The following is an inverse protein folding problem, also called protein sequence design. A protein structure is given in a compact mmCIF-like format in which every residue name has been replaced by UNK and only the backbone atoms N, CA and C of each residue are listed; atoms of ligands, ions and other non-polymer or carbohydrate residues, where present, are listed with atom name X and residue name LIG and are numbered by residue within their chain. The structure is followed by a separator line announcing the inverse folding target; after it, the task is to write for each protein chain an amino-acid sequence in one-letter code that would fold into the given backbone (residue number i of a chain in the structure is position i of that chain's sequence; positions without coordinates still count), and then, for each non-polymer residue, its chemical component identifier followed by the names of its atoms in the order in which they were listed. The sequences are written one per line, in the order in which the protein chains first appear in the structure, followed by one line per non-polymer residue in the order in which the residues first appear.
data_IF_088182334545
#
_entry.id   IF_088182334545
#
_cell.length_a   1.000
_cell.length_b   1.000
_cell.length_c   1.000
_cell.angle_alpha   90.00
_cell.angle_beta   90.00
_cell.angle_gamma   90.00
#
_symmetry.space_group_name_H-M   'P 1'
#
loop_
_entity.id
_entity.type
_entity.pdbx_description
1 polymer ?
#
# COMPACT_ATOMS: atom_id res chain seq x y z
N UNK A 1 -2.12 9.39 10.40
CA UNK A 1 -3.40 8.54 10.51
C UNK A 1 -4.79 8.34 9.65
N UNK A 2 -5.51 7.33 9.38
CA UNK A 2 -6.62 6.75 8.51
C UNK A 2 -7.14 7.54 8.15
N UNK A 3 -7.00 8.10 6.64
CA UNK A 3 -7.56 9.06 5.98
C UNK A 3 -7.32 11.08 6.25
N UNK A 4 -6.01 10.82 7.36
CA UNK A 4 -5.73 11.77 7.65
C UNK A 4 -6.32 12.29 8.73
N UNK A 5 -7.26 12.15 9.50
CA UNK A 5 -8.41 12.95 10.37
C UNK A 5 -7.58 12.29 11.97
N UNK A 6 -6.47 12.47 11.77
CA UNK A 6 -5.65 12.31 13.71
C UNK A 6 -5.52 13.50 13.71
N UNK A 7 -5.07 13.69 15.37
CA UNK A 7 -4.99 15.32 15.60
C UNK A 7 -3.61 15.41 15.60
N UNK A 8 -2.91 14.43 14.44
CA UNK A 8 -1.54 15.06 14.74
C UNK A 8 -1.51 15.44 13.24
N UNK A 9 -0.37 16.61 13.27
CA UNK A 9 -0.24 17.18 11.76
C UNK A 9 -0.06 16.26 10.24
N UNK A 10 -0.42 16.43 9.39
CA UNK A 10 -0.65 16.04 8.58
C UNK A 10 1.25 16.23 7.51
N UNK A 11 2.18 16.19 6.70
CA UNK A 11 2.79 15.93 5.84
C UNK A 11 2.53 16.54 5.24
N UNK A 12 3.14 18.03 4.55
CA UNK A 12 2.58 18.57 3.12
C UNK A 12 3.02 17.41 1.82
N UNK A 13 3.99 16.75 1.70
CA UNK A 13 4.28 15.43 0.81
C UNK A 13 5.59 14.79 1.85
N UNK A 14 4.86 13.12 0.84
CA UNK A 14 5.33 12.35 1.89
C UNK A 14 6.27 11.61 0.73
N UNK A 15 7.52 10.69 0.89
CA UNK A 15 8.39 10.52 0.23
C UNK A 15 9.04 8.72 0.95
N UNK A 16 8.66 7.81 0.76
CA UNK A 16 9.03 6.31 0.93
C UNK A 16 9.81 5.69 -0.58
N UNK A 17 11.13 5.52 -0.41
CA UNK A 17 12.15 5.06 -1.07
C UNK A 17 12.52 3.85 -1.65
N UNK A 18 12.70 3.29 -2.78
CA UNK A 18 12.49 1.92 -3.36
C UNK A 18 13.18 1.29 -1.77
N UNK A 19 13.92 1.06 -1.45
CA UNK A 19 14.57 0.54 0.12
C UNK A 19 13.70 0.56 1.13
N UNK A 20 12.80 1.35 1.34
CA UNK A 20 12.01 1.53 2.65
C UNK A 20 11.31 0.14 2.60
N UNK A 21 11.02 -0.62 3.58
CA UNK A 21 10.08 -1.79 3.61
C UNK A 21 9.11 -1.23 5.49
N UNK A 22 7.88 -1.12 4.85
CA UNK A 22 7.31 -1.18 5.91
C UNK A 22 6.39 -2.58 6.31
N UNK A 23 6.15 -3.01 7.65
CA UNK A 23 6.00 -4.36 7.92
C UNK A 23 5.16 -4.00 8.95
N UNK A 24 3.96 -5.05 9.10
CA UNK A 24 2.89 -5.24 9.80
C UNK A 24 2.07 -6.54 9.47
N UNK A 25 2.96 -7.67 9.13
CA UNK A 25 2.69 -8.86 9.26
C UNK A 25 2.35 -9.35 10.78
N UNK A 26 1.14 -10.26 10.61
CA UNK A 26 0.90 -11.37 11.25
C UNK A 26 1.98 -12.30 11.31
N UNK A 27 2.83 -13.17 12.55
CA UNK A 27 3.75 -14.06 12.37
C UNK A 27 2.70 -15.22 12.36
N UNK A 28 2.68 -15.65 13.39
CA UNK A 28 1.83 -17.74 13.30
C UNK A 28 0.29 -17.18 12.65
N UNK A 29 -0.46 -16.25 13.92
CA UNK A 29 -1.74 -16.13 13.63
C UNK A 29 -1.97 -14.80 13.94
N UNK A 30 -3.08 -14.32 13.52
CA UNK A 30 -3.81 -12.97 13.43
C UNK A 30 -3.97 -12.40 12.10
N UNK A 31 -4.41 -11.54 12.56
CA UNK A 31 -4.92 -10.27 10.80
C UNK A 31 -3.52 -9.50 10.50
N UNK A 32 -3.75 -9.01 9.32
CA UNK A 32 -2.08 -8.35 9.02
C UNK A 32 -2.35 -7.14 9.91
N UNK A 33 -1.69 -6.25 9.98
CA UNK A 33 -1.91 -4.90 11.00
C UNK A 33 -2.18 -3.78 9.97
N UNK A 34 -2.17 -2.52 9.79
CA UNK A 34 -2.58 -1.71 9.79
C UNK A 34 -1.26 -0.33 9.01
N UNK A 35 -0.75 0.10 7.91
CA UNK A 35 -0.37 0.93 7.44
C UNK A 35 -0.81 2.36 7.22
N UNK A 36 -0.57 3.17 6.99
CA UNK A 36 -1.21 4.52 6.40
C UNK A 36 0.17 5.57 6.13
N UNK A 37 0.12 5.81 5.01
CA UNK A 37 0.97 6.37 4.28
C UNK A 37 -0.35 8.02 3.64
N UNK A 38 0.28 8.81 4.55
CA UNK A 38 -0.82 9.79 4.07
C UNK A 38 0.19 11.39 3.38
N UNK A 39 -0.19 12.06 3.18
CA UNK A 39 0.44 13.59 2.40
C UNK A 39 -1.15 14.39 2.31
N UNK A 40 -1.28 15.69 2.61
CA UNK A 40 -2.20 16.69 2.14
C UNK A 40 -1.95 17.07 0.65
N UNK A 41 -0.47 17.27 0.13
CA UNK A 41 -0.27 17.89 -1.10
C UNK A 41 0.22 16.34 -2.12
N UNK A 42 1.05 16.19 -1.88
CA UNK A 42 1.77 14.81 -2.56
C UNK A 42 2.10 13.84 -1.85
N UNK A 43 1.71 12.51 -2.60
CA UNK A 43 2.85 11.12 -1.69
C UNK A 43 3.71 11.03 -3.08
N UNK A 44 4.83 10.00 -3.18
CA UNK A 44 5.48 9.14 -3.96
C UNK A 44 6.17 8.08 -2.98
N UNK A 45 5.29 7.25 -4.02
CA UNK A 45 5.91 5.79 -3.06
C UNK A 45 6.53 5.12 -3.97
N UNK A 46 7.59 4.28 -3.79
CA UNK A 46 8.00 3.89 -4.15
C UNK A 46 9.10 2.39 -3.27
N UNK A 47 8.76 2.50 -2.00
CA UNK A 47 9.11 1.52 -1.44
C UNK A 47 8.21 -0.15 -1.12
N UNK A 48 8.01 -0.57 -0.13
CA UNK A 48 7.05 -2.38 -0.11
C UNK A 48 6.59 -1.83 1.40
N UNK A 49 5.29 -2.23 1.28
CA UNK A 49 4.00 -2.29 2.20
C UNK A 49 4.25 -4.11 2.13
N UNK A 50 3.82 -4.43 3.67
CA UNK A 50 3.68 -6.12 4.16
C UNK A 50 2.76 -6.12 4.72
N UNK A 51 1.21 -6.04 4.92
CA UNK A 51 0.37 -6.23 5.93
C UNK A 51 -0.31 -7.84 6.13
N UNK A 52 0.58 -9.24 6.39
CA UNK A 52 0.29 -10.18 5.51
C UNK A 52 -0.94 -10.72 6.75
N UNK A 53 -1.85 -11.80 6.58
CA UNK A 53 -2.58 -12.28 7.55
C UNK A 53 -1.13 -13.36 8.05
N UNK A 54 -1.42 -13.84 9.29
CA UNK A 54 -0.36 -15.19 9.99
C UNK A 54 -0.46 -16.67 9.08
N UNK A 55 0.62 -17.10 9.28
CA UNK A 55 0.80 -18.66 8.42
C UNK A 55 -0.25 -19.23 8.55
N UNK A 56 -1.25 -19.34 9.66
CA UNK A 56 -1.82 -20.66 10.14
C UNK A 56 -3.64 -20.15 10.04
N UNK A 57 -3.47 -18.41 10.62
CA UNK A 57 -4.88 -17.87 10.66
C UNK A 57 -4.42 -16.38 10.37
N UNK A 58 -5.93 -16.28 10.50
CA UNK A 58 -5.95 -14.65 10.01
C UNK A 58 -5.66 -14.00 8.89
N UNK A 59 -6.80 -12.71 8.77
CA UNK A 59 -7.17 -11.94 7.56
C UNK A 59 -5.91 -11.08 7.21
N UNK A 60 -6.02 -10.45 5.97
CA UNK A 60 -4.64 -9.82 5.54
C UNK A 60 -5.01 -8.10 5.72
N UNK A 61 -4.31 -7.75 6.23
CA UNK A 61 -4.50 -6.00 6.85
C UNK A 61 -4.89 -4.97 6.14
N UNK A 62 -4.68 -3.85 6.37
CA UNK A 62 -5.04 -2.95 5.64
C UNK A 62 -3.72 -1.41 5.25
N UNK A 63 -3.74 -1.77 4.12
CA UNK A 63 -2.60 -0.57 3.73
C UNK A 63 -3.56 0.90 2.58
N UNK A 64 -3.32 1.96 3.33
CA UNK A 64 -3.64 2.93 2.85
C UNK A 64 -2.23 4.02 2.64
N UNK A 65 -2.48 4.30 0.79
CA UNK A 65 -1.30 5.03 0.63
C UNK A 65 -1.90 6.34 -0.07
N UNK A 66 -2.26 7.53 0.39
CA UNK A 66 -3.05 8.50 0.50
C UNK A 66 -2.21 9.99 0.04
N UNK A 67 -2.89 10.94 -0.56
CA UNK A 67 -1.78 12.30 -0.79
C UNK A 67 -3.09 13.13 -1.76
N UNK A 68 -2.73 14.42 -1.92
CA UNK A 68 -3.43 15.12 -3.25
C UNK A 68 -2.88 14.57 -4.49
N UNK A 69 -1.97 14.35 -4.75
CA UNK A 69 -1.49 13.57 -6.31
C UNK A 69 -0.82 12.40 -5.46
N UNK A 70 -0.40 11.41 -5.92
CA UNK A 70 -0.10 9.92 -5.99
C UNK A 70 0.83 9.52 -7.48
N UNK A 71 2.32 9.00 -7.05
CA UNK A 71 2.79 8.60 -8.18
C UNK A 71 3.08 6.93 -6.83
N UNK A 72 2.39 6.10 -7.18
CA UNK A 72 2.76 4.81 -6.69
C UNK A 72 3.19 3.90 -7.95
N UNK A 73 4.80 3.41 -7.61
CA UNK A 73 5.58 2.66 -8.31
C UNK A 73 6.68 1.69 -7.36
N UNK A 74 5.75 1.57 -5.52
CA UNK A 74 6.13 0.20 -5.32
C UNK A 74 5.25 -0.87 -4.81
N UNK A 75 5.40 -1.58 -4.09
CA UNK A 75 4.58 -2.85 -3.58
C UNK A 75 3.86 -2.73 -2.63
N UNK A 76 2.69 -3.79 -2.49
CA UNK A 76 1.68 -3.82 -1.50
C UNK A 76 1.03 -5.28 -0.97
N UNK A 77 1.83 -5.75 -0.13
CA UNK A 77 1.34 -7.46 0.12
C UNK A 77 0.95 -7.45 1.67
N UNK A 78 -0.98 -7.73 1.31
CA UNK A 78 -1.95 -7.52 2.06
C UNK A 78 -2.14 -9.06 1.68
N UNK A 79 -1.51 -10.41 1.43
CA UNK A 79 -2.17 -11.39 1.31
C UNK A 79 -2.25 -12.30 2.85
N UNK A 80 -3.27 -13.32 3.02
CA UNK A 80 -3.71 -13.83 3.67
C UNK A 80 -3.64 -15.64 3.27
N UNK A 81 -2.58 -16.49 3.73
CA UNK A 81 -2.98 -17.62 3.08
C UNK A 81 -3.87 -18.13 3.66
N UNK A 82 -4.69 -18.14 4.57
CA UNK A 82 -5.75 -18.71 5.24
C UNK A 82 -6.99 -18.07 5.46
N UNK A 83 -6.54 -17.01 5.05
CA UNK A 83 -7.78 -15.73 5.43
C UNK A 83 -8.36 -15.69 4.25
N UNK A 84 -9.35 -14.22 4.38
CA UNK A 84 -9.50 -12.78 3.38
C UNK A 84 -8.15 -12.37 2.96
N UNK A 85 -7.97 -12.21 1.85
CA UNK A 85 -7.20 -10.89 1.40
C UNK A 85 -7.40 -9.46 2.04
N UNK A 86 -6.13 -8.70 2.16
CA UNK A 86 -6.24 -7.23 2.77
C UNK A 86 -7.12 -6.58 2.06
N UNK A 87 -6.84 -5.21 2.27
CA UNK A 87 -7.27 -4.10 1.32
C UNK A 87 -6.18 -3.24 1.34
N UNK A 88 -5.54 -2.69 0.40
CA UNK A 88 -5.26 -1.85 -0.43
C UNK A 88 -5.91 -0.53 -0.80
N UNK A 89 -5.65 0.32 0.18
CA UNK A 89 -6.45 1.85 -0.53
C UNK A 89 -5.79 2.92 -1.09
N UNK A 90 -6.29 3.76 -2.35
CA UNK A 90 -5.14 4.83 -2.88
C UNK A 90 -6.49 5.59 -3.04
N UNK A 91 -5.77 6.96 -2.42
CA UNK A 91 -6.52 7.78 -2.17
C UNK A 91 -6.25 9.19 -2.38
N UNK A 92 -5.72 9.63 -4.09
CA UNK A 92 -5.29 10.57 -4.30
C UNK A 92 -6.67 11.74 -5.38
N UNK A 93 -6.23 12.85 -5.47
CA UNK A 93 -7.01 13.90 -6.44
C UNK A 93 -6.76 13.33 -7.85
N UNK A 94 -5.12 13.20 -8.19
CA UNK A 94 -4.76 12.47 -9.22
C UNK A 94 -3.49 11.56 -8.58
N UNK A 95 -3.56 9.97 -9.56
CA UNK A 95 -2.58 9.04 -9.61
C UNK A 95 -1.63 8.71 -10.43
N UNK A 96 -0.67 8.72 -10.06
CA UNK A 96 0.20 7.91 -11.47
C UNK A 96 0.48 6.76 -10.93
N UNK A 97 0.15 5.56 -11.78
CA UNK A 97 0.86 4.23 -11.40
C UNK A 97 1.85 3.84 -12.56
N UNK A 98 3.26 3.61 -12.03
CA UNK A 98 4.30 3.17 -12.65
C UNK A 98 4.39 1.86 -12.59
N UNK A 99 4.35 1.02 -13.50
CA UNK A 99 4.96 -0.52 -13.76
C UNK A 99 6.29 -0.38 -14.32
N UNK A 100 7.12 -1.34 -13.65
CA UNK A 100 8.83 -0.78 -13.41
C UNK A 100 9.14 -0.53 -14.41
N UNK A 101 10.14 0.56 -14.94
CA UNK A 101 10.71 0.25 -15.82
C UNK A 101 11.13 -1.07 -16.36
N UNK A 102 10.67 -1.50 -17.32
CA UNK A 102 11.12 -2.57 -18.21
C UNK A 102 11.79 -1.76 -19.01
N UNK A 103 13.28 -1.93 -19.40
CA UNK A 103 13.87 -1.91 -20.20
C UNK A 103 13.60 -3.34 -21.17
N UNK A 104 12.91 -2.86 -22.58
CA UNK A 104 12.15 -2.74 -23.61
C UNK A 104 10.94 -4.03 -23.59
N UNK A 105 9.39 -3.23 -23.69
CA UNK A 105 8.62 -3.03 -24.66
C UNK A 105 7.71 -4.38 -24.03
N UNK A 106 7.97 -5.26 -23.59
CA UNK A 106 7.07 -6.62 -23.09
C UNK A 106 5.78 -6.13 -22.03
N UNK A 107 4.75 -6.39 -22.44
CA UNK A 107 3.57 -6.18 -21.45
C UNK A 107 3.86 -7.54 -20.76
N UNK A 108 4.28 -7.52 -19.86
CA UNK A 108 4.07 -8.47 -19.21
C UNK A 108 3.07 -8.44 -17.89
N UNK A 109 1.58 -9.98 -18.06
CA UNK A 109 0.39 -9.38 -17.25
C UNK A 109 1.61 -9.85 -16.23
N UNK A 110 1.36 -8.67 -15.57
CA UNK A 110 1.86 -8.53 -13.56
C UNK A 110 2.44 -7.13 -13.94
N UNK A 111 2.40 -5.88 -14.46
CA UNK A 111 2.24 -4.88 -14.21
C UNK A 111 1.39 -4.63 -12.89
N UNK A 112 1.84 -4.16 -11.69
CA UNK A 112 0.94 -3.52 -10.64
C UNK A 112 0.53 -4.73 -10.21
N UNK A 113 1.76 -4.90 -8.80
CA UNK A 113 1.58 -6.21 -8.02
C UNK A 113 1.00 -5.69 -6.13
N UNK A 114 -0.37 -5.61 -6.45
CA UNK A 114 -1.24 -5.51 -5.45
C UNK A 114 -1.55 -6.72 -5.18
N UNK A 115 -1.61 -7.34 -4.27
CA UNK A 115 -2.47 -9.10 -3.81
C UNK A 115 -3.47 -7.82 -3.04
N UNK A 116 -4.68 -8.70 -3.01
CA UNK A 116 -6.01 -8.20 -2.46
C UNK A 116 -7.09 -7.48 -3.17
N UNK A 117 -7.70 -6.24 -2.59
CA UNK A 117 -8.64 -5.27 -2.94
C UNK A 117 -7.96 -4.46 -3.17
N UNK A 118 -8.54 -3.65 -4.37
CA UNK A 118 -7.97 -2.09 -4.82
C UNK A 118 -9.56 -1.53 -4.64
N UNK A 119 -9.17 -0.67 -3.71
CA UNK A 119 -10.57 0.40 -3.46
C UNK A 119 -10.16 1.64 -3.86
N UNK A 120 -11.08 2.57 -4.25
CA UNK A 120 -11.19 4.46 -4.28
C UNK A 120 -11.78 4.41 -3.07
N UNK A 121 -11.70 5.13 -2.16
CA UNK A 121 -12.31 5.86 -1.36
C UNK A 121 -13.62 6.91 -1.84
N UNK A 122 -14.74 6.14 -2.19
CA UNK A 122 -16.10 7.32 -2.16
C UNK A 122 -17.26 7.80 -1.00
#
# INVERSE_FOLDING_TARGET
NYQGKGPEQNAEYTWIDPDVVLNANAIREGDGGKIIVWSDLGTMYLGNIFARGGELQGDGGLAEISGGQLVFAGKADVKAPFGLSGTVLLDPLDITIIDGLSSAGTWQSGAFQTDGTIRRLQ
#
